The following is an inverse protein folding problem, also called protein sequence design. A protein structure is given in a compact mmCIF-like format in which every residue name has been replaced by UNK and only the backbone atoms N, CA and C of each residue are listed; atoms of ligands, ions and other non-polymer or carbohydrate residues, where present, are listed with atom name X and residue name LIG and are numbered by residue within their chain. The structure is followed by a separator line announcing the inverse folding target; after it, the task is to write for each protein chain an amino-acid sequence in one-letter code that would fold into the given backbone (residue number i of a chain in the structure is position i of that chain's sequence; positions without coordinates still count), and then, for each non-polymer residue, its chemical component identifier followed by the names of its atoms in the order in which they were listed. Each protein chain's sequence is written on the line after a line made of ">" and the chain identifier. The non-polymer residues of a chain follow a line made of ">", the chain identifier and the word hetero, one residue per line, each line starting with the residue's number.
data_IF_359426345522
#
_entry.id   IF_359426345522
#
_cell.length_a   1.000
_cell.length_b   1.000
_cell.length_c   1.000
_cell.angle_alpha   90.00
_cell.angle_beta   90.00
_cell.angle_gamma   90.00
#
_symmetry.space_group_name_H-M   'P 1'
#
loop_
_entity.id
_entity.type
_entity.pdbx_description
1 polymer ?
#
# COMPACT_ATOMS: atom_id res chain seq x y z
N UNK A 1 -1.12 -10.21 7.36
CA UNK A 1 -1.91 -11.36 7.03
C UNK A 1 -3.33 -11.21 7.12
N UNK A 2 -4.29 -10.28 7.27
CA UNK A 2 -5.39 -10.83 7.19
C UNK A 2 -5.54 -10.34 5.60
N UNK A 3 -5.07 -9.55 4.56
CA UNK A 3 -5.28 -9.28 3.59
C UNK A 3 -4.38 -10.37 2.92
N UNK A 4 -3.33 -10.98 2.83
CA UNK A 4 -3.37 -12.49 2.27
C UNK A 4 -4.32 -13.67 2.61
N UNK A 5 -4.98 -13.34 3.97
CA UNK A 5 -6.00 -14.17 4.12
C UNK A 5 -7.18 -14.24 3.34
N UNK A 6 -8.13 -12.60 2.87
CA UNK A 6 -8.79 -12.34 2.37
C UNK A 6 -8.76 -12.94 1.13
N UNK A 7 -7.49 -12.44 0.08
CA UNK A 7 -7.47 -12.55 -1.11
C UNK A 7 -7.51 -14.39 -1.58
N UNK A 8 -6.72 -15.05 -0.20
CA UNK A 8 -7.04 -16.57 -0.15
C UNK A 8 -8.19 -17.41 -0.21
N UNK A 9 -9.09 -16.68 0.64
CA UNK A 9 -10.61 -17.27 0.78
C UNK A 9 -10.90 -16.65 -0.09
N UNK A 10 -11.01 -15.41 -0.64
CA UNK A 10 -12.32 -15.18 -1.89
C UNK A 10 -12.01 -15.85 -2.71
N UNK A 11 -10.96 -16.56 -3.19
CA UNK A 11 -10.56 -17.53 -4.50
C UNK A 11 -10.75 -18.74 -3.74
N UNK A 12 -10.89 -18.94 -3.05
CA UNK A 12 -11.12 -20.63 -2.64
C UNK A 12 -12.66 -20.70 -2.40
N UNK A 13 -13.53 -19.75 -2.11
CA UNK A 13 -14.67 -19.61 -2.22
C UNK A 13 -15.31 -19.39 -4.09
N UNK A 14 -14.62 -19.09 -4.56
CA UNK A 14 -15.30 -18.39 -6.28
C UNK A 14 -14.09 -18.58 -7.07
N UNK A 15 -13.30 -19.06 -7.22
CA UNK A 15 -12.49 -19.55 -7.91
C UNK A 15 -12.10 -18.45 -8.99
N UNK A 16 -12.42 -17.26 -8.71
CA UNK A 16 -12.81 -16.26 -9.69
C UNK A 16 -11.61 -15.19 -9.66
N UNK A 17 -10.73 -14.61 -10.71
CA UNK A 17 -10.03 -13.55 -10.81
C UNK A 17 -10.85 -12.23 -10.66
N UNK A 18 -11.85 -12.19 -11.48
CA UNK A 18 -12.88 -11.22 -11.27
C UNK A 18 -13.44 -10.76 -9.58
N UNK A 19 -13.63 -11.40 -8.68
CA UNK A 19 -13.72 -11.55 -7.69
C UNK A 19 -12.83 -11.00 -6.54
N UNK A 20 -12.09 -11.51 -6.63
CA UNK A 20 -10.45 -11.26 -6.48
C UNK A 20 -10.17 -9.98 -6.84
N UNK A 21 -10.50 -8.95 -8.35
CA UNK A 21 -10.73 -7.76 -8.07
C UNK A 21 -11.35 -6.73 -7.77
N UNK A 22 -12.74 -7.80 -7.18
CA UNK A 22 -13.62 -6.99 -6.56
C UNK A 22 -13.35 -6.67 -5.02
N UNK A 23 -12.30 -7.07 -4.30
CA UNK A 23 -11.10 -6.77 -2.91
C UNK A 23 -10.99 -5.61 -3.30
N UNK A 24 -9.93 -5.83 -4.15
CA UNK A 24 -9.43 -4.21 -4.04
C UNK A 24 -10.63 -3.25 -4.38
N UNK A 25 -11.44 -2.99 -5.54
CA UNK A 25 -12.61 -2.03 -5.00
C UNK A 25 -13.26 -1.97 -3.93
N UNK A 26 -13.71 -3.17 -3.28
CA UNK A 26 -14.51 -2.75 -2.22
C UNK A 26 -13.80 -2.28 -0.70
N UNK A 27 -11.99 -1.87 -0.62
CA UNK A 27 -11.03 -1.84 0.12
C UNK A 27 -10.89 -0.53 -0.80
N UNK A 28 -10.31 -0.24 -1.85
CA UNK A 28 -10.14 1.11 -2.52
C UNK A 28 -10.91 1.91 -2.11
N UNK A 29 -12.49 2.11 -2.82
CA UNK A 29 -13.23 3.16 -2.60
C UNK A 29 -13.51 3.60 -1.11
N UNK A 30 -13.54 2.91 -0.41
CA UNK A 30 -13.66 3.65 1.20
C UNK A 30 -12.49 4.28 1.33
N UNK A 31 -11.11 3.67 1.21
CA UNK A 31 -10.20 4.25 1.66
C UNK A 31 -10.30 5.63 0.85
N UNK A 32 -10.11 5.91 -0.69
CA UNK A 32 -10.12 6.70 -1.18
C UNK A 32 -11.03 8.13 -0.76
N UNK A 33 -12.62 7.64 -0.59
CA UNK A 33 -13.57 8.49 0.11
C UNK A 33 -13.00 9.13 1.46
N UNK A 34 -12.80 8.76 2.00
CA UNK A 34 -12.63 8.13 3.43
C UNK A 34 -11.45 9.33 4.03
N UNK A 35 -10.39 9.25 3.06
CA UNK A 35 -9.28 9.69 3.71
C UNK A 35 -9.12 11.58 3.59
N UNK A 36 -9.70 11.68 2.25
CA UNK A 36 -9.58 13.13 2.40
C UNK A 36 -10.49 13.31 4.14
N UNK A 37 -11.66 13.34 4.71
CA UNK A 37 -12.05 13.37 5.57
C UNK A 37 -11.05 13.26 6.88
N UNK A 38 -10.33 11.83 6.71
CA UNK A 38 -9.33 10.91 7.79
C UNK A 38 -8.71 11.93 8.65
N UNK A 39 -7.82 12.84 7.54
CA UNK A 39 -6.89 14.01 8.10
C UNK A 39 -7.96 15.45 8.76
N UNK A 40 -9.02 15.65 8.31
CA UNK A 40 -9.61 16.68 8.80
C UNK A 40 -10.15 16.15 10.36
N UNK A 41 -10.35 14.98 10.18
CA UNK A 41 -11.10 14.45 11.90
C UNK A 41 -10.10 14.03 12.83
N UNK A 42 -8.79 13.97 11.91
CA UNK A 42 -7.77 13.53 13.25
C UNK A 42 -6.99 14.77 13.59
N UNK A 43 -7.56 15.72 12.91
CA UNK A 43 -7.30 17.54 13.50
C UNK A 43 -7.99 17.49 14.38
N UNK A 44 -9.40 17.22 13.92
CA UNK A 44 -10.41 18.48 15.01
C UNK A 44 -10.85 17.39 16.16
N UNK A 45 -10.58 16.33 16.49
CA UNK A 45 -10.64 15.07 17.32
C UNK A 45 -10.20 14.29 18.28
N UNK A 46 -9.95 14.26 19.69
CA UNK A 46 -8.79 13.97 20.58
C UNK A 46 -8.70 12.37 19.46
N UNK A 47 -7.39 12.44 19.04
CA UNK A 47 -6.70 11.19 18.77
C UNK A 47 -6.81 10.47 19.25
N UNK A 48 -6.99 10.48 19.98
CA UNK A 48 -6.47 8.68 21.06
C UNK A 48 -8.32 7.96 21.47
N UNK A 49 -9.23 9.25 21.38
CA UNK A 49 -10.06 8.60 21.33
C UNK A 49 -10.88 8.03 19.82
N UNK A 50 -10.21 8.71 18.34
CA UNK A 50 -10.73 8.38 17.56
C UNK A 50 -9.86 6.83 17.04
N UNK A 51 -8.90 6.50 17.52
CA UNK A 51 -8.07 5.31 17.30
C UNK A 51 -8.66 4.25 17.96
N UNK A 52 -9.34 4.16 19.36
CA UNK A 52 -10.12 3.61 19.83
C UNK A 52 -11.63 3.12 18.94
N UNK A 53 -12.06 3.68 18.19
CA UNK A 53 -13.35 3.65 17.73
C UNK A 53 -12.76 3.33 16.83
N UNK A 54 -11.74 3.60 15.73
CA UNK A 54 -11.67 2.69 14.36
C UNK A 54 -11.07 1.87 14.25
N UNK A 55 -10.01 1.30 15.76
CA UNK A 55 -9.46 0.17 16.32
C UNK A 55 -11.11 -0.53 16.26
N UNK A 56 -11.85 -0.09 17.32
CA UNK A 56 -12.99 -1.53 17.36
C UNK A 56 -13.48 -1.92 16.25
N UNK A 57 -13.86 -1.03 15.30
CA UNK A 57 -14.62 -0.74 14.53
C UNK A 57 -13.82 -2.48 13.12
N UNK A 58 -12.65 -2.05 13.43
CA UNK A 58 -11.72 -3.26 12.52
C UNK A 58 -11.18 -4.29 13.44
N UNK A 59 -11.56 -4.31 14.97
CA UNK A 59 -12.28 -5.54 15.57
C UNK A 59 -12.77 -6.80 15.57
N UNK A 60 -14.50 -5.10 15.24
CA UNK A 60 -16.00 -6.39 14.89
C UNK A 60 -16.09 -6.59 13.59
N UNK A 61 -15.08 -6.06 13.08
CA UNK A 61 -14.98 -6.21 11.43
C UNK A 61 -14.23 -8.19 11.03
N UNK A 62 -13.17 -8.42 11.89
CA UNK A 62 -12.22 -9.27 11.76
C UNK A 62 -13.10 -10.37 13.11
N UNK A 63 -13.54 -10.35 14.20
CA UNK A 63 -14.41 -10.52 14.39
C UNK A 63 -15.21 -11.44 13.80
N UNK A 64 -16.22 -10.65 13.30
CA UNK A 64 -17.06 -11.17 12.39
C UNK A 64 -17.00 -11.74 11.33
N UNK A 65 -15.49 -11.08 10.74
CA UNK A 65 -15.04 -12.54 9.18
C UNK A 65 -14.37 -13.70 10.13
N UNK A 66 -14.22 -13.93 11.27
CA UNK A 66 -13.96 -15.08 12.17
C UNK A 66 -15.57 -16.09 12.34
N UNK A 67 -16.23 -15.46 12.37
CA UNK A 67 -17.78 -15.95 12.83
C UNK A 67 -17.92 -16.56 11.64
N UNK A 68 -18.05 -15.88 10.92
CA UNK A 68 -18.80 -15.99 8.93
C UNK A 68 -17.91 -17.41 8.70
N UNK A 69 -16.62 -17.33 8.73
CA UNK A 69 -15.81 -18.64 8.64
C UNK A 69 -15.93 -19.73 9.08
N UNK A 70 -15.94 -19.72 10.47
CA UNK A 70 -16.19 -20.46 11.44
C UNK A 70 -18.13 -21.39 11.17
N UNK A 71 -18.82 -20.41 10.69
CA UNK A 71 -19.99 -20.55 10.59
C UNK A 71 -20.04 -21.41 8.60
N UNK A 72 -19.26 -21.53 8.39
CA UNK A 72 -19.15 -22.09 7.22
C UNK A 72 -20.12 -21.50 5.75
N UNK A 73 -20.07 -19.88 5.96
CA UNK A 73 -21.08 -19.22 4.82
C UNK A 73 -19.98 -19.29 3.61
N UNK A 74 -20.59 -19.76 2.80
CA UNK A 74 -19.84 -19.54 1.60
C UNK A 74 -20.09 -18.56 0.81
N UNK A 75 -20.97 -17.57 1.02
CA UNK A 75 -20.89 -16.01 0.48
C UNK A 75 -19.92 -15.16 0.46
N UNK A 76 -19.00 -14.69 -0.53
CA UNK A 76 -18.09 -13.36 -0.81
C UNK A 76 -18.42 -12.40 -0.05
N UNK A 77 -19.95 -12.15 -0.20
CA UNK A 77 -20.50 -10.72 0.20
C UNK A 77 -20.08 -10.27 1.59
N UNK A 78 -20.41 -10.91 2.52
CA UNK A 78 -19.93 -10.58 4.05
C UNK A 78 -18.06 -10.13 4.16
N UNK A 79 -17.15 -10.87 3.40
CA UNK A 79 -15.87 -10.32 3.30
C UNK A 79 -15.94 -9.27 2.35
N UNK A 80 -16.61 -9.21 1.36
CA UNK A 80 -15.87 -7.14 1.05
C UNK A 80 -16.74 -6.55 1.84
N UNK A 81 -17.98 -6.57 2.33
CA UNK A 81 -18.27 -5.64 3.06
C UNK A 81 -17.40 -5.17 4.28
N UNK A 82 -17.39 -6.32 5.06
CA UNK A 82 -16.38 -5.51 6.44
C UNK A 82 -14.84 -5.51 6.01
N UNK A 83 -14.40 -5.72 5.02
CA UNK A 83 -13.48 -5.62 4.83
C UNK A 83 -13.51 -3.63 4.10
N UNK A 84 -14.53 -3.73 3.30
CA UNK A 84 -14.76 -2.04 2.93
C UNK A 84 -14.54 -1.56 3.91
N UNK A 85 -15.78 -1.62 5.86
CA UNK A 85 -15.74 -1.09 6.66
C UNK A 85 -14.14 -0.68 7.57
N UNK A 86 -13.49 -1.45 7.40
CA UNK A 86 -11.81 -2.27 8.08
C UNK A 86 -11.20 -0.79 7.14
N UNK A 87 -11.29 -0.86 5.78
CA UNK A 87 -10.77 0.19 5.19
C UNK A 87 -11.18 1.19 5.62
N UNK A 88 -12.38 1.71 5.50
CA UNK A 88 -13.27 2.89 6.07
C UNK A 88 -12.54 3.64 7.13
N UNK A 89 -11.96 2.31 8.01
CA UNK A 89 -11.79 3.14 9.22
C UNK A 89 -10.34 2.98 9.75
N UNK A 90 -9.26 2.49 9.02
CA UNK A 90 -7.82 2.55 8.48
C UNK A 90 -8.01 3.71 7.76
N UNK A 91 -8.64 4.41 7.13
CA UNK A 91 -8.24 5.55 6.58
C UNK A 91 -8.23 6.67 7.62
N UNK A 92 -9.36 6.39 8.65
CA UNK A 92 -9.05 7.67 9.81
C UNK A 92 -8.02 7.20 10.87
N UNK A 93 -7.47 6.15 10.86
CA UNK A 93 -6.52 5.44 12.16
C UNK A 93 -5.26 6.35 11.70
N UNK A 94 -4.71 5.78 9.86
CA UNK A 94 -3.46 5.99 9.92
C UNK A 94 -3.14 7.50 9.83
N UNK A 95 -3.77 8.33 9.75
CA UNK A 95 -3.34 9.84 10.61
C UNK A 95 -3.78 10.38 11.52
N UNK A 96 -4.22 9.78 12.15
CA UNK A 96 -4.64 9.84 13.56
C UNK A 96 -3.27 9.40 14.89
N UNK A 97 -2.88 8.09 14.19
CA UNK A 97 -1.66 7.62 14.73
C UNK A 97 -0.53 8.30 14.29
N UNK A 98 -0.01 8.87 13.43
CA UNK A 98 0.98 9.12 12.89
C UNK A 98 0.98 10.85 13.43
N UNK A 99 -0.44 11.58 13.57
CA UNK A 99 -0.67 12.84 14.53
C UNK A 99 -0.08 12.69 16.24
N UNK A 100 0.03 11.25 16.53
CA UNK A 100 -0.20 10.72 18.24
C UNK A 100 1.00 10.49 18.19
N UNK A 101 2.14 10.28 17.51
CA UNK A 101 3.28 9.19 17.65
C UNK A 101 4.39 11.28 18.07
N UNK A 102 4.03 11.93 17.77
CA UNK A 102 5.35 12.93 18.15
C UNK A 102 5.08 13.36 19.98
N UNK A 103 3.75 13.27 19.76
CA UNK A 103 3.64 13.66 21.44
C UNK A 103 3.56 12.29 22.67
N UNK A 104 4.17 11.23 22.23
CA UNK A 104 4.39 9.97 22.89
C UNK A 104 5.82 9.81 23.56
N UNK A 105 6.74 10.76 22.73
CA UNK A 105 8.43 10.62 23.29
C UNK A 105 8.77 11.88 23.16
N UNK A 106 9.99 12.38 23.83
CA UNK A 106 10.44 13.83 23.84
C UNK A 106 10.99 13.73 22.66
N UNK A 107 11.18 14.91 21.81
CA UNK A 107 11.62 15.57 20.69
C UNK A 107 13.12 14.76 20.00
N UNK A 108 14.06 15.17 21.36
CA UNK A 108 15.52 13.99 20.90
C UNK A 108 15.05 12.67 20.91
N UNK A 109 14.00 11.85 21.10
CA UNK A 109 14.02 10.38 21.14
C UNK A 109 13.10 10.33 20.02
N UNK A 110 12.76 11.05 19.04
CA UNK A 110 11.95 11.05 18.15
C UNK A 110 12.11 10.64 16.63
N UNK A 111 13.91 10.39 16.40
CA UNK A 111 14.08 10.12 15.59
C UNK A 111 14.26 8.58 15.41
N UNK A 112 14.54 7.87 16.93
CA UNK A 112 14.35 6.42 17.62
C UNK A 112 13.19 6.08 17.18
N UNK A 113 12.07 6.97 17.37
CA UNK A 113 10.86 6.16 17.53
C UNK A 113 10.39 6.02 16.11
N UNK A 114 10.55 7.13 15.10
CA UNK A 114 10.60 6.67 13.78
C UNK A 114 11.12 5.21 13.22
N UNK A 115 12.05 5.11 13.62
CA UNK A 115 13.33 4.37 12.83
C UNK A 115 12.63 2.72 13.59
N UNK A 116 11.97 2.98 14.58
CA UNK A 116 11.73 1.76 15.33
C UNK A 116 10.16 1.56 14.92
N UNK A 117 9.60 2.62 14.17
CA UNK A 117 8.28 2.19 13.80
C UNK A 117 8.17 1.52 12.20
N UNK A 118 9.16 2.03 11.43
CA UNK A 118 9.87 1.38 10.63
C UNK A 118 10.62 0.57 10.45
N UNK A 119 11.27 -0.13 11.30
CA UNK A 119 11.41 -1.47 11.45
C UNK A 119 10.68 -2.47 11.87
N UNK A 120 9.55 -2.39 12.58
CA UNK A 120 8.58 -3.10 12.93
C UNK A 120 7.60 -3.14 11.60
N UNK A 121 7.65 -1.96 10.85
CA UNK A 121 6.91 -2.00 9.51
C UNK A 121 6.83 -2.94 8.92
N UNK A 122 8.51 -3.22 8.30
CA UNK A 122 9.52 -3.84 7.86
C UNK A 122 9.30 -5.57 7.77
N UNK A 123 9.69 -5.55 9.29
CA UNK A 123 9.37 -7.04 9.59
C UNK A 123 7.67 -7.12 9.64
N UNK A 124 6.62 -6.57 9.76
CA UNK A 124 5.75 -7.00 9.74
C UNK A 124 4.93 -7.80 8.45
N UNK A 125 5.55 -6.47 7.64
CA UNK A 125 5.53 -6.91 5.68
C UNK A 125 5.89 -7.84 5.38
N UNK A 126 7.05 -8.33 5.92
CA UNK A 126 7.83 -9.39 5.37
C UNK A 126 6.90 -10.76 6.05
N UNK A 127 7.05 -10.88 7.26
CA UNK A 127 6.83 -12.25 8.47
C UNK A 127 5.41 -11.82 7.90
N UNK A 128 4.75 -10.82 8.20
CA UNK A 128 2.95 -11.41 8.38
C UNK A 128 2.67 -12.25 7.11
N UNK A 129 3.10 -11.79 5.53
CA UNK A 129 2.16 -12.98 4.53
C UNK A 129 3.32 -13.98 4.71
N UNK A 130 4.38 -14.84 5.12
CA UNK A 130 4.77 -15.87 5.24
C UNK A 130 4.15 -16.44 6.48
N UNK A 131 4.06 -15.83 7.83
CA UNK A 131 3.49 -17.02 8.84
C UNK A 131 1.49 -16.86 8.11
N UNK A 132 1.42 -16.15 7.51
CA UNK A 132 0.09 -15.80 7.17
C UNK A 132 -0.14 -17.59 6.17
N UNK A 133 0.60 -17.71 5.14
CA UNK A 133 0.72 -18.80 4.59
C UNK A 133 1.04 -20.36 4.82
N UNK A 134 1.79 -20.44 6.25
CA UNK A 134 1.80 -21.25 7.23
C UNK A 134 0.39 -21.95 7.71
N UNK A 135 -0.14 -20.65 8.08
CA UNK A 135 -1.37 -20.53 9.07
C UNK A 135 -2.63 -21.07 8.14
N UNK A 136 -2.44 -21.00 6.92
CA UNK A 136 -3.32 -20.87 6.38
C UNK A 136 -3.66 -22.36 5.18
N UNK A 137 -2.19 -22.77 5.40
CA UNK A 137 -2.25 -24.15 4.62
C UNK A 137 -2.70 -25.37 6.14
N UNK A 138 -2.58 -25.13 7.43
CA UNK A 138 -2.74 -25.81 7.98
C UNK A 138 -3.88 -26.22 9.13
N UNK A 139 -4.33 -24.57 9.53
CA UNK A 139 -6.06 -24.18 10.03
C UNK A 139 -6.96 -23.13 9.23
N UNK A 140 -6.68 -22.83 8.13
CA UNK A 140 -7.32 -22.25 7.15
C UNK A 140 -7.21 -20.53 7.36
N UNK A 141 -8.25 -19.57 6.90
CA UNK A 141 -8.48 -18.25 7.12
C UNK A 141 -8.91 -17.83 8.51
N UNK A 142 -9.87 -18.50 9.05
CA UNK A 142 -10.81 -18.35 10.33
C UNK A 142 -9.57 -17.82 11.59
N UNK A 143 -8.31 -18.91 11.53
CA UNK A 143 -7.25 -18.50 12.72
C UNK A 143 -7.13 -17.03 12.36
N UNK A 144 -6.69 -16.46 11.32
CA UNK A 144 -5.76 -15.49 11.10
C UNK A 144 -7.02 -14.20 11.27
N UNK A 145 -8.33 -14.10 11.17
CA UNK A 145 -8.83 -13.42 11.35
C UNK A 145 -9.46 -13.07 12.31
N UNK A 146 -9.50 -14.32 13.49
CA UNK A 146 -9.14 -14.80 14.73
C UNK A 146 -7.90 -14.11 15.61
N UNK A 147 -6.74 -14.16 15.12
CA UNK A 147 -5.25 -13.58 15.72
C UNK A 147 -4.99 -11.70 15.11
N UNK A 148 -5.95 -11.33 14.15
CA UNK A 148 -6.30 -10.05 14.00
C UNK A 148 -7.01 -9.51 14.69
N UNK A 149 -8.55 -9.61 14.94
CA UNK A 149 -9.57 -9.91 16.02
C UNK A 149 -8.31 -9.35 17.60
N UNK A 150 -7.48 -10.44 17.81
CA UNK A 150 -7.18 -10.34 18.90
C UNK A 150 -6.30 -9.41 19.00
N UNK A 151 -5.41 -9.03 18.15
CA UNK A 151 -4.55 -8.43 18.03
C UNK A 151 -5.20 -6.37 17.75
N UNK A 152 -6.33 -6.43 17.64
CA UNK A 152 -6.83 -5.15 17.61
C UNK A 152 -7.33 -4.93 19.22
N UNK A 153 -7.54 -6.14 20.10
CA UNK A 153 -7.76 -5.93 21.39
C UNK A 153 -6.87 -5.56 22.03
N UNK A 154 -5.58 -5.90 21.83
CA UNK A 154 -4.62 -5.76 22.71
C UNK A 154 -4.23 -4.36 22.08
N UNK A 155 -4.00 -3.79 20.91
CA UNK A 155 -4.11 -1.84 20.08
C UNK A 155 -4.99 -1.31 21.43
N UNK A 156 -6.40 -1.73 21.03
CA UNK A 156 -7.48 -1.20 22.01
C UNK A 156 -6.94 -0.96 23.74
N UNK A 157 -6.44 -2.24 24.25
CA UNK A 157 -6.14 -2.33 25.67
C UNK A 157 -5.11 -1.14 25.76
N UNK A 158 -3.81 -1.19 24.79
CA UNK A 158 -2.65 -0.29 25.01
C UNK A 158 -3.46 1.74 24.95
N UNK A 159 -4.02 1.42 23.95
CA UNK A 159 -4.61 3.10 23.70
C UNK A 159 -5.60 3.45 25.00
N UNK A 160 -6.03 2.34 25.90
CA UNK A 160 -7.07 2.76 26.95
C UNK A 160 -6.14 2.98 28.56
N UNK A 161 -5.05 1.96 28.15
CA UNK A 161 -4.40 2.02 29.39
C UNK A 161 -2.66 3.45 29.21
N UNK A 162 -2.73 3.89 28.09
CA UNK A 162 -2.03 5.48 27.65
C UNK A 162 -2.56 6.04 28.87
N UNK A 163 -1.09 6.99 29.41
CA UNK A 163 -2.13 8.27 30.11
C UNK A 163 -1.45 9.73 29.46
N UNK A 164 -1.26 9.44 28.32
CA UNK A 164 -1.01 10.77 27.26
C UNK A 164 -2.64 11.00 27.06
N UNK A 165 -2.36 12.40 26.32
CA UNK A 165 -3.58 13.28 26.10
C UNK A 165 -3.95 13.16 24.91
N UNK A 166 -4.67 12.94 24.05
CA UNK A 166 -4.48 12.41 22.34
C UNK A 166 -5.26 13.88 21.67
N UNK A 167 -5.61 15.39 22.90
CA UNK A 167 -5.86 15.91 22.10
C UNK A 167 -5.01 17.00 21.51
N UNK A 168 -5.58 17.53 20.74
CA UNK A 168 -4.81 18.73 19.64
C UNK A 168 -4.69 20.14 20.29
N UNK A 169 -3.17 19.81 19.89
CA UNK A 169 -2.87 21.42 20.55
C UNK A 169 -3.69 22.59 19.78
N UNK A 170 -4.60 23.50 20.34
CA UNK A 170 -5.52 24.38 19.56
C UNK A 170 -4.39 25.61 19.29
N UNK A 171 -3.37 25.46 19.65
CA UNK A 171 -2.67 26.97 19.31
C UNK A 171 -1.62 26.97 18.11
N UNK A 172 -1.74 25.60 17.23
CA UNK A 172 -1.22 25.98 15.98
C UNK A 172 -2.43 26.54 14.87
N UNK A 173 -2.05 27.57 14.00
CA UNK A 173 -2.92 28.46 12.89
C UNK A 173 -3.55 27.09 11.90
N UNK A 174 -3.69 26.14 12.11
CA UNK A 174 -4.33 24.82 11.48
C UNK A 174 -5.40 24.92 10.82
N UNK A 175 -6.19 26.01 11.29
CA UNK A 175 -7.22 26.23 10.67
C UNK A 175 -7.35 26.99 9.40
N UNK A 176 -6.33 27.50 8.48
CA UNK A 176 -6.02 28.04 7.63
C UNK A 176 -5.69 26.60 6.16
N UNK A 177 -5.09 25.83 7.53
CA UNK A 177 -4.78 24.57 6.39
C UNK A 177 -5.38 23.36 5.58
N UNK A 178 -6.80 23.51 6.05
CA UNK A 178 -7.72 22.59 5.67
C UNK A 178 -8.38 23.10 5.36
N UNK A 179 -8.36 24.89 4.76
CA UNK A 179 -9.76 25.48 3.93
C UNK A 179 -9.48 24.84 2.67
N UNK A 180 -10.79 24.75 1.76
CA UNK A 180 -10.76 24.93 0.22
C UNK A 180 -9.87 25.30 -0.25
N UNK A 181 -9.59 26.21 -0.14
CA UNK A 181 -8.62 27.62 -0.60
C UNK A 181 -7.20 26.74 -0.67
N UNK A 182 -7.05 25.95 1.01
CA UNK A 182 -5.82 25.56 0.46
C UNK A 182 -5.42 24.04 -0.57
N UNK A 183 -6.54 23.49 -0.22
CA UNK A 183 -6.32 22.28 -1.26
C UNK A 183 -6.32 23.14 -2.48
N UNK A 184 -6.97 23.88 -3.50
CA UNK A 184 -7.11 24.54 -4.56
C UNK A 184 -5.56 25.03 -4.93
N UNK A 185 -5.09 26.04 -4.06
CA UNK A 185 -3.95 26.38 -4.07
C UNK A 185 -2.34 24.97 -4.01
N UNK A 186 -2.51 24.36 -3.55
CA UNK A 186 -1.82 22.80 -3.71
C UNK A 186 -1.92 22.21 -4.68
N UNK A 187 -3.47 22.28 -5.28
CA UNK A 187 -3.75 21.44 -6.80
C UNK A 187 -3.07 22.21 -8.00
N UNK A 188 -3.24 23.31 -7.66
CA UNK A 188 -2.97 24.58 -8.66
C UNK A 188 -1.10 24.74 -8.37
N UNK A 189 0.09 24.60 -7.89
CA UNK A 189 0.71 24.53 -7.93
C UNK A 189 1.45 23.17 -8.03
N UNK A 190 0.58 21.62 -7.67
CA UNK A 190 1.05 20.23 -8.22
C UNK A 190 1.12 20.46 -10.17
N UNK A 191 -0.59 20.82 -10.59
CA UNK A 191 -0.54 21.15 -12.13
C UNK A 191 0.49 22.11 -12.44
N UNK A 192 1.19 23.39 -12.14
CA UNK A 192 2.01 24.11 -12.47
C UNK A 192 3.15 23.91 -12.71
N UNK A 193 3.43 22.41 -12.02
CA UNK A 193 5.42 22.53 -11.64
C UNK A 193 4.69 20.60 -12.36
N UNK A 194 5.63 20.63 -13.95
CA UNK A 194 5.23 19.55 -14.91
C UNK A 194 6.21 18.29 -14.06
N UNK A 195 7.29 18.47 -13.47
CA UNK A 195 7.79 17.12 -12.72
C UNK A 195 7.38 16.97 -11.87
N UNK A 196 6.59 17.44 -10.88
CA UNK A 196 5.80 16.73 -10.22
C UNK A 196 4.28 15.94 -10.42
N UNK A 197 3.49 16.53 -11.44
CA UNK A 197 2.67 16.17 -12.24
C UNK A 197 3.26 14.50 -12.93
N UNK A 198 4.25 14.45 -13.47
CA UNK A 198 5.08 13.46 -14.69
C UNK A 198 5.18 12.29 -13.73
N UNK A 199 6.08 12.79 -12.00
CA UNK A 199 6.50 11.72 -11.31
C UNK A 199 5.08 10.92 -10.47
N UNK A 200 4.07 11.80 -10.16
CA UNK A 200 2.50 11.26 -9.92
C UNK A 200 1.94 10.57 -10.66
N UNK A 201 1.78 10.70 -12.19
CA UNK A 201 1.29 9.85 -13.24
C UNK A 201 2.22 8.66 -13.44
N UNK A 202 3.42 9.25 -13.26
CA UNK A 202 4.17 7.68 -13.83
C UNK A 202 4.13 6.79 -12.39
N UNK A 203 3.72 6.98 -11.52
CA UNK A 203 3.83 6.60 -10.27
C UNK A 203 2.18 5.60 -10.08
N UNK A 204 1.54 6.62 -10.55
CA UNK A 204 -0.26 6.00 -10.73
C UNK A 204 -0.14 5.17 -12.03
N UNK A 205 0.21 5.25 -13.18
CA UNK A 205 0.01 4.22 -13.86
C UNK A 205 1.16 3.00 -13.53
N UNK A 206 2.05 3.15 -13.36
CA UNK A 206 3.10 1.59 -13.09
C UNK A 206 2.69 1.02 -12.03
N UNK A 207 1.79 1.39 -11.16
CA UNK A 207 0.95 1.05 -9.83
C UNK A 207 -0.01 0.01 -10.59
N UNK A 208 -0.93 1.42 -11.17
CA UNK A 208 -2.12 0.74 -11.72
C UNK A 208 -2.04 -0.77 -12.45
N UNK A 209 -1.32 -0.80 -13.33
CA UNK A 209 -0.68 -1.66 -14.55
C UNK A 209 0.02 -3.15 -13.95
N UNK A 210 0.82 -2.79 -12.90
CA UNK A 210 1.70 -3.50 -12.29
C UNK A 210 1.16 -4.25 -10.66
N UNK A 211 -0.22 -3.89 -10.44
CA UNK A 211 -1.25 -4.68 -9.77
C UNK A 211 -1.17 -6.26 -9.80
N UNK A 212 -0.24 -7.23 -9.47
CA UNK A 212 0.35 -8.45 -10.13
C UNK A 212 -0.22 -9.23 -8.98
N UNK A 213 -0.04 -8.93 -7.82
CA UNK A 213 -0.02 -8.94 -6.45
C UNK A 213 -1.67 -9.69 -5.80
N UNK A 214 -2.74 -9.43 -6.26
CA UNK A 214 -3.99 -9.86 -6.67
C UNK A 214 -4.50 -11.21 -6.19
N UNK A 215 -3.31 -11.71 -8.01
CA UNK A 215 -3.59 -12.78 -8.84
C UNK A 215 -2.68 -14.02 -8.19
N UNK A 216 -1.95 -13.60 -7.09
CA UNK A 216 -1.15 -14.63 -6.01
C UNK A 216 -1.57 -15.68 -5.95
N UNK A 217 -2.82 -15.58 -5.55
CA UNK A 217 -3.44 -17.14 -4.91
C UNK A 217 -3.53 -18.01 -6.42
N UNK A 218 -4.14 -17.56 -7.70
CA UNK A 218 -4.35 -18.26 -8.57
C UNK A 218 -2.77 -19.03 -9.22
N UNK A 219 -2.20 -18.14 -9.17
CA UNK A 219 -0.53 -18.05 -9.33
C UNK A 219 -0.14 -19.52 -8.70
N UNK A 220 -0.26 -19.13 -7.00
CA UNK A 220 0.21 -20.35 -6.21
C UNK A 220 -0.79 -21.64 -6.32
N UNK A 221 -1.97 -21.75 -6.65
CA UNK A 221 -2.81 -22.57 -6.62
C UNK A 221 -2.98 -23.83 -8.02
N UNK A 222 -2.84 -22.48 -9.24
CA UNK A 222 -3.09 -23.61 -10.84
C UNK A 222 -1.78 -23.42 -11.22
N UNK A 223 -1.03 -22.44 -11.28
CA UNK A 223 0.19 -22.16 -12.30
C UNK A 223 1.36 -22.77 -11.69
N UNK A 224 1.98 -22.62 -10.48
CA UNK A 224 2.91 -23.03 -9.46
C UNK A 224 2.69 -24.83 -8.77
N UNK A 225 1.74 -24.90 -8.56
CA UNK A 225 1.30 -26.14 -7.47
C UNK A 225 2.05 -26.01 -6.43
N UNK A 226 2.14 -24.69 -5.68
CA UNK A 226 2.56 -24.44 -4.14
C UNK A 226 2.01 -24.05 -2.97
N UNK A 227 0.42 -24.21 -3.34
CA UNK A 227 -0.50 -23.99 -2.62
C UNK A 227 -0.64 -22.53 -1.32
N UNK A 228 -0.81 -22.82 -0.40
CA UNK A 228 -1.36 -21.93 0.34
C UNK A 228 0.21 -21.24 1.39
N UNK A 229 1.24 -22.25 1.36
CA UNK A 229 2.48 -22.14 2.29
C UNK A 229 3.04 -21.16 0.84
N UNK A 230 3.31 -21.84 0.08
CA UNK A 230 3.99 -20.99 -1.44
C UNK A 230 3.34 -19.49 -1.82
N UNK A 231 2.26 -19.52 -1.98
CA UNK A 231 1.28 -18.36 -1.88
C UNK A 231 2.07 -17.32 -0.37
N UNK A 232 1.76 -17.50 0.84
CA UNK A 232 2.46 -16.35 1.52
C UNK A 232 3.97 -16.29 1.40
N UNK A 233 5.13 -16.95 0.57
CA UNK A 233 6.16 -16.70 0.16
C UNK A 233 5.90 -15.68 -0.93
N UNK A 234 5.17 -16.36 -2.06
CA UNK A 234 5.43 -15.25 -3.21
C UNK A 234 4.58 -13.75 -2.49
N UNK A 235 3.78 -13.98 -1.92
CA UNK A 235 3.39 -12.58 -1.29
C UNK A 235 4.36 -11.91 -0.33
N UNK A 236 5.21 -12.53 0.34
CA UNK A 236 6.12 -12.17 1.66
C UNK A 236 7.50 -11.26 0.24
N UNK A 237 7.70 -12.28 -1.03
CA UNK A 237 8.96 -11.72 -2.11
C UNK A 237 9.11 -10.18 -2.04
N UNK A 238 8.01 -9.26 -2.45
CA UNK A 238 8.04 -7.86 -3.05
C UNK A 238 8.44 -6.92 -1.78
N UNK A 239 7.97 -7.69 -0.50
CA UNK A 239 9.09 -6.72 0.73
C UNK A 239 10.05 -7.04 1.26
N UNK A 240 11.12 -8.42 0.77
CA UNK A 240 11.95 -8.74 0.88
C UNK A 240 12.72 -7.88 -0.26
N UNK A 241 12.75 -7.93 -1.34
CA UNK A 241 13.22 -7.10 -2.54
C UNK A 241 13.01 -5.35 -2.00
N UNK A 242 12.12 -4.97 -1.38
CA UNK A 242 11.89 -3.85 -1.05
C UNK A 242 12.92 -3.20 0.25
N UNK A 243 13.37 -4.45 0.98
CA UNK A 243 13.66 -4.19 2.09
C UNK A 243 15.58 -4.47 1.87
N UNK A 244 15.78 -4.81 1.37
CA UNK A 244 17.25 -5.41 0.46
C UNK A 244 17.67 -4.00 -0.27
N UNK A 245 16.45 -3.76 -1.02
CA UNK A 245 17.42 -2.59 -1.78
C UNK A 245 17.30 -1.11 -1.28
N UNK A 246 16.04 -0.87 -0.04
CA UNK A 246 16.40 0.40 0.82
C UNK A 246 17.74 0.42 2.01
N UNK A 247 18.09 -0.84 2.17
CA UNK A 247 19.68 -0.90 3.13
C UNK A 247 20.80 -0.79 2.10
N UNK A 248 20.62 -1.10 0.97
CA UNK A 248 21.81 -0.44 -0.28
C UNK A 248 21.35 0.52 -0.67
N UNK A 249 20.54 1.52 -1.06
CA UNK A 249 20.29 2.56 -0.95
C UNK A 249 20.65 3.31 0.04
N UNK A 250 20.70 3.17 1.41
CA UNK A 250 20.84 3.96 2.22
C UNK A 250 22.66 4.14 2.42
N UNK A 251 23.07 3.23 2.12
CA UNK A 251 24.58 2.99 2.59
C UNK A 251 25.02 3.56 1.07
N UNK A 252 24.44 3.59 -0.10
CA UNK A 252 25.01 4.79 -1.89
C UNK A 252 24.75 6.38 -1.71
N UNK A 253 24.12 6.50 -0.95
CA UNK A 253 23.99 8.17 -0.60
C UNK A 253 23.53 8.82 -1.79
N UNK A 254 23.51 9.84 -2.41
CA UNK A 254 22.89 10.73 -3.41
C UNK A 254 23.25 10.41 -4.91
N UNK A 255 22.29 10.09 -5.74
CA UNK A 255 22.43 9.47 -7.15
C UNK A 255 22.54 11.21 -8.07
N UNK A 256 23.02 11.24 -9.07
CA UNK A 256 23.30 12.28 -9.90
C UNK A 256 21.98 12.60 -10.60
N UNK A 257 21.30 11.41 -10.80
CA UNK A 257 20.88 11.47 -12.37
C UNK A 257 19.13 10.60 -11.78
N UNK A 258 18.55 11.45 -10.99
CA UNK A 258 17.57 10.79 -10.22
C UNK A 258 16.37 10.29 -11.55
N UNK A 259 15.96 11.15 -12.08
CA UNK A 259 14.98 11.14 -13.11
C UNK A 259 15.42 9.77 -13.72
N UNK A 260 16.71 9.98 -14.88
CA UNK A 260 16.86 8.51 -15.28
C UNK A 260 16.24 7.46 -14.64
N UNK A 261 17.07 7.29 -13.33
CA UNK A 261 17.07 6.14 -12.54
C UNK A 261 15.53 5.70 -12.41
N UNK A 262 14.40 6.90 -11.97
CA UNK A 262 13.21 6.52 -11.85
C UNK A 262 12.25 5.77 -12.85
N UNK A 263 12.77 6.28 -14.60
CA UNK A 263 12.18 5.73 -15.36
C UNK A 263 12.76 4.32 -15.59
N UNK A 264 13.81 3.99 -15.31
CA UNK A 264 14.66 2.95 -15.66
C UNK A 264 13.82 1.50 -14.21
N UNK A 265 13.73 2.34 -13.12
CA UNK A 265 13.42 1.41 -12.07
C UNK A 265 11.72 0.97 -12.47
N UNK A 266 10.74 2.14 -13.14
CA UNK A 266 9.56 1.37 -13.65
C UNK A 266 10.04 0.46 -14.58
N UNK A 267 10.57 0.95 -15.53
CA UNK A 267 10.77 -0.11 -16.72
C UNK A 267 11.50 -1.71 -16.19
N UNK A 268 12.61 -1.74 -14.86
CA UNK A 268 12.81 -2.84 -14.57
C UNK A 268 11.80 -3.71 -13.81
N UNK A 269 10.78 -2.43 -13.08
CA UNK A 269 9.71 -2.90 -12.54
C UNK A 269 8.46 -4.27 -13.44
N UNK A 270 8.13 -3.28 -14.92
CA UNK A 270 7.44 -3.70 -15.65
C UNK A 270 8.20 -5.24 -16.58
N UNK A 271 8.85 -5.51 -16.70
CA UNK A 271 10.12 -6.50 -17.22
C UNK A 271 10.15 -7.51 -16.01
N UNK A 272 10.25 -7.53 -14.39
CA UNK A 272 9.64 -8.44 -13.93
C UNK A 272 8.31 -8.71 -12.87
N UNK A 273 7.50 -7.68 -13.89
CA UNK A 273 6.16 -7.91 -13.92
C UNK A 273 5.74 -9.14 -15.00
N UNK A 274 6.21 -8.72 -15.90
CA UNK A 274 5.95 -9.84 -17.21
C UNK A 274 6.65 -10.82 -17.39
N UNK A 275 7.61 -11.12 -16.95
CA UNK A 275 8.74 -12.74 -16.25
C UNK A 275 7.76 -12.94 -15.55
N UNK A 276 7.36 -12.75 -14.18
CA UNK A 276 6.70 -13.56 -12.93
C UNK A 276 5.44 -13.68 -13.88
N UNK A 277 4.84 -12.99 -15.21
CA UNK A 277 3.34 -13.51 -15.63
C UNK A 277 3.23 -14.58 -16.58
N UNK A 278 4.77 -14.61 -17.16
CA UNK A 278 4.72 -16.08 -17.63
C UNK A 278 5.71 -17.34 -17.31
N UNK A 279 6.13 -17.46 -15.96
CA UNK A 279 6.55 -18.07 -14.84
C UNK A 279 5.94 -19.25 -14.91
N UNK A 280 6.82 -20.51 -14.93
CA UNK A 280 6.12 -21.67 -14.39
C UNK A 280 7.04 -22.31 -13.20
N UNK A 281 8.29 -21.63 -12.82
CA UNK A 281 9.08 -21.95 -11.71
C UNK A 281 9.00 -20.92 -10.78
N UNK A 282 8.94 -21.86 -9.61
CA UNK A 282 8.30 -21.11 -7.90
C UNK A 282 9.62 -20.43 -7.84
N UNK A 283 10.68 -20.27 -7.59
CA UNK A 283 11.93 -19.73 -7.39
C UNK A 283 12.18 -18.65 -8.04
N UNK A 284 11.62 -18.66 -9.72
CA UNK A 284 11.84 -18.18 -10.73
C UNK A 284 10.97 -16.54 -9.71
N UNK A 285 9.37 -17.01 -10.05
CA UNK A 285 8.72 -16.33 -9.56
C UNK A 285 8.72 -15.52 -8.19
N UNK A 286 9.72 -16.47 -7.06
CA UNK A 286 9.69 -15.50 -6.40
C UNK A 286 11.11 -14.17 -6.71
N UNK A 287 12.23 -14.79 -6.86
CA UNK A 287 13.04 -13.72 -7.69
C UNK A 287 12.09 -12.73 -8.27
N UNK A 288 11.63 -12.57 -9.20
CA UNK A 288 10.97 -11.88 -9.96
C UNK A 288 10.03 -10.72 -9.50
N UNK A 289 9.34 -11.18 -8.89
CA UNK A 289 8.49 -10.73 -7.36
C UNK A 289 9.16 -9.81 -6.39
N UNK A 290 10.51 -10.41 -5.93
CA UNK A 290 11.54 -9.76 -5.30
C UNK A 290 12.09 -8.39 -6.07
N UNK A 291 12.50 -8.54 -7.43
CA UNK A 291 13.06 -7.58 -7.92
C UNK A 291 11.64 -6.19 -8.24
N UNK A 292 10.72 -6.70 -8.78
CA UNK A 292 9.44 -6.21 -8.22
C UNK A 292 9.26 -4.97 -7.18
N UNK A 293 9.51 -5.47 -6.36
CA UNK A 293 9.51 -4.88 -4.68
C UNK A 293 10.93 -4.03 -4.71
N UNK A 294 11.58 -4.50 -5.45
CA UNK A 294 13.32 -3.90 -5.30
C UNK A 294 12.84 -2.44 -5.97
N UNK A 295 12.75 -2.41 -7.32
CA UNK A 295 12.50 -1.76 -8.60
C UNK A 295 11.70 -0.74 -7.68
N UNK A 296 10.47 -0.84 -7.20
CA UNK A 296 9.53 -0.20 -7.27
C UNK A 296 9.75 0.74 -5.67
N UNK A 297 10.57 -0.20 -5.03
CA UNK A 297 11.44 0.65 -3.99
C UNK A 297 12.67 2.37 -4.48
N UNK A 298 13.07 1.59 -5.62
CA UNK A 298 14.15 2.40 -6.36
C UNK A 298 13.46 3.78 -6.73
N UNK A 299 12.48 3.27 -7.38
CA UNK A 299 11.08 4.45 -8.15
C UNK A 299 10.56 5.37 -6.96
N UNK A 300 10.39 4.54 -6.15
CA UNK A 300 9.53 5.43 -4.27
C UNK A 300 10.46 6.10 -4.12
N UNK A 301 11.11 6.27 -3.40
CA UNK A 301 12.45 6.62 -2.80
C UNK A 301 12.63 8.29 -3.85
N UNK A 302 13.27 7.90 -4.65
CA UNK A 302 13.65 8.96 -5.46
C UNK A 302 12.71 10.19 -6.29
N UNK A 303 11.55 9.00 -6.37
CA UNK A 303 10.28 10.33 -6.55
C UNK A 303 10.15 10.88 -5.93
N UNK A 304 9.86 10.52 -4.09
CA UNK A 304 9.43 11.16 -2.73
C UNK A 304 10.76 12.47 -2.97
N UNK A 305 11.98 12.03 -3.27
CA UNK A 305 13.22 12.97 -3.04
C UNK A 305 12.82 14.15 -3.77
N UNK A 306 12.37 13.60 -5.29
CA UNK A 306 12.25 14.65 -6.35
C UNK A 306 11.21 15.72 -5.94
N UNK A 307 9.97 15.20 -5.72
CA UNK A 307 9.34 16.07 -5.07
C UNK A 307 9.49 16.62 -3.71
N UNK A 308 9.88 16.67 -2.95
CA UNK A 308 10.33 17.44 -1.67
C UNK A 308 11.07 18.34 -2.00
N UNK A 309 12.36 18.23 -2.78
CA UNK A 309 13.51 19.50 -3.39
C UNK A 309 12.74 20.31 -4.29
N UNK A 310 11.45 19.98 -4.77
CA UNK A 310 11.33 20.67 -6.11
C UNK A 310 9.98 21.89 -5.39
N UNK A 311 9.65 21.23 -4.15
CA UNK A 311 8.63 21.91 -3.22
C UNK A 311 8.52 22.85 -2.29
N UNK A 312 7.97 23.82 -2.02
CA UNK A 312 8.88 25.05 -1.34
C UNK A 312 7.90 24.30 0.29
N UNK A 313 8.64 24.66 1.35
CA UNK A 313 8.60 24.00 2.42
C UNK A 313 6.57 24.60 3.25
N UNK A 314 6.20 25.40 2.79
CA UNK A 314 4.73 25.75 3.12
C UNK A 314 3.89 24.88 1.82
N UNK A 315 3.90 24.55 0.46
CA UNK A 315 3.12 23.77 0.19
C UNK A 315 3.84 22.19 0.06
N UNK A 316 4.48 21.57 0.97
CA UNK A 316 5.10 20.45 1.50
C UNK A 316 3.54 19.60 2.37
N UNK A 317 2.96 19.87 2.96
CA UNK A 317 1.79 19.20 3.46
C UNK A 317 0.97 18.68 2.58
N UNK A 318 0.76 19.99 1.62
CA UNK A 318 -0.64 19.76 0.70
C UNK A 318 -0.18 19.12 -0.54
N UNK A 319 0.98 19.35 -0.80
CA UNK A 319 1.44 18.57 -2.21
C UNK A 319 1.48 16.93 -1.97
N UNK A 320 2.33 16.68 -0.68
CA UNK A 320 1.97 14.82 0.06
C UNK A 320 0.76 14.78 0.40
N UNK A 321 -0.72 15.54 0.59
CA UNK A 321 -1.84 14.95 0.74
C UNK A 321 -2.49 14.83 -0.46
N UNK A 322 -2.44 15.39 -2.06
CA UNK A 322 -2.21 15.11 -3.17
C UNK A 322 -1.59 14.04 -3.58
N UNK A 323 -0.66 14.06 -3.17
CA UNK A 323 0.04 12.49 -4.02
C UNK A 323 -0.30 11.30 -3.28
N UNK A 324 -0.96 11.58 -1.99
CA UNK A 324 -1.50 10.22 -1.34
C UNK A 324 -2.29 9.45 -1.90
N UNK A 325 -3.52 10.44 -2.44
CA UNK A 325 -4.29 10.12 -3.29
C UNK A 325 -4.34 9.31 -4.97
N UNK A 326 -3.02 9.55 -5.36
CA UNK A 326 -2.21 8.99 -6.46
C UNK A 326 -2.14 7.76 -6.54
N UNK A 327 -1.53 7.66 -5.04
CA UNK A 327 -0.09 6.51 -4.53
C UNK A 327 -1.28 5.42 -3.63
N UNK A 328 -2.36 5.80 -3.11
CA UNK A 328 -2.94 4.96 -2.69
C UNK A 328 -4.31 4.45 -3.48
N UNK A 329 -4.33 5.13 -4.87
CA UNK A 329 -5.66 5.31 -5.74
C UNK A 329 -5.33 3.97 -7.40
N UNK A 330 -4.08 4.33 -7.22
CA UNK A 330 -3.30 3.59 -8.74
C UNK A 330 -3.34 2.16 -8.24
N UNK A 331 -2.73 1.58 -7.07
CA UNK A 331 -2.97 0.13 -7.19
C UNK A 331 -4.10 -0.47 -6.27
N UNK A 332 -5.54 0.29 -5.63
CA UNK A 332 -6.99 -0.26 -5.56
C UNK A 332 -7.41 -0.50 -6.98
N UNK A 333 -7.33 0.57 -8.25
CA UNK A 333 -7.87 0.76 -9.31
C UNK A 333 -7.16 -0.47 -10.03
N UNK A 334 -6.10 -0.61 -10.07
CA UNK A 334 -4.73 -1.66 -10.90
C UNK A 334 -5.54 -2.77 -10.64
N UNK A 335 -6.12 -3.39 -9.11
CA UNK A 335 -6.45 -4.56 -8.58
C UNK A 335 -7.46 -5.12 -9.44
N UNK A 336 -8.91 -4.35 -9.44
CA UNK A 336 -9.76 -4.41 -10.16
C UNK A 336 -9.37 -4.72 -11.59
N UNK A 337 -8.68 -3.18 -12.05
CA UNK A 337 -8.29 -3.75 -14.09
C UNK A 337 -7.70 -5.14 -13.84
N UNK A 338 -6.79 -5.70 -13.00
CA UNK A 338 -5.77 -6.67 -13.38
C UNK A 338 -7.03 -8.34 -13.09
N UNK A 339 -7.84 -7.84 -12.13
CA UNK A 339 -8.83 -9.38 -11.85
C UNK A 339 -9.57 -8.90 -13.10
N UNK A 340 -10.29 -8.21 -13.77
CA UNK A 340 -11.14 -8.17 -14.65
C UNK A 340 -10.61 -8.51 -16.20
N UNK A 341 -9.34 -8.04 -16.25
CA UNK A 341 -8.53 -8.87 -17.25
C UNK A 341 -8.46 -10.23 -17.14
N UNK A 342 -7.76 -10.87 -16.05
CA UNK A 342 -7.35 -12.18 -15.40
C UNK A 342 -8.91 -13.03 -15.97
N UNK A 343 -9.97 -12.38 -15.58
CA UNK A 343 -11.64 -13.05 -15.93
C UNK A 343 -11.62 -13.49 -17.45
N UNK A 344 -10.74 -12.53 -18.19
CA UNK A 344 -11.49 -12.67 -19.73
C UNK A 344 -10.65 -13.58 -20.81
N UNK A 345 -8.73 -13.20 -20.43
CA UNK A 345 -7.56 -13.55 -20.71
C UNK A 345 -7.02 -14.58 -20.13
N UNK A 346 -7.25 -14.55 -18.78
CA UNK A 346 -6.69 -15.58 -17.63
C UNK A 346 -5.53 -14.78 -17.04
N UNK A 347 -5.33 -15.08 -15.65
CA UNK A 347 -4.13 -14.65 -14.82
C UNK A 347 -2.66 -14.21 -15.09
N UNK A 348 -2.12 -15.44 -15.90
CA UNK A 348 -0.98 -14.75 -16.83
C UNK A 348 -0.73 -14.32 -17.82
N UNK A 349 -1.48 -13.60 -18.19
CA UNK A 349 -1.71 -13.06 -19.22
C UNK A 349 -2.08 -11.68 -19.14
N UNK A 350 -3.40 -11.41 -18.21
CA UNK A 350 -3.33 -10.27 -17.58
C UNK A 350 -2.23 -9.53 -17.00
N UNK A 351 -0.96 -10.39 -16.01
CA UNK A 351 0.14 -9.86 -15.40
C UNK A 351 0.89 -9.54 -16.56
N UNK A 352 0.96 -10.36 -17.66
CA UNK A 352 2.01 -9.90 -18.81
C UNK A 352 1.59 -8.06 -19.52
N UNK A 353 0.39 -8.13 -19.67
CA UNK A 353 -0.33 -7.08 -19.76
C UNK A 353 0.15 -5.85 -19.29
N UNK A 354 -0.03 -6.54 -18.04
CA UNK A 354 -0.28 -5.36 -17.02
C UNK A 354 1.61 -4.69 -17.08
N UNK A 355 2.33 -5.51 -17.51
CA UNK A 355 3.81 -5.68 -17.36
C UNK A 355 4.08 -4.72 -18.19
N UNK A 356 3.96 -4.81 -19.42
CA UNK A 356 3.87 -4.34 -20.88
C UNK A 356 3.36 -3.08 -20.76
N UNK A 357 1.98 -2.55 -20.04
CA UNK A 357 1.88 -1.28 -19.85
C UNK A 357 2.49 -0.71 -19.40
N UNK A 358 3.26 -0.80 -17.54
CA UNK A 358 4.19 -0.10 -17.53
C UNK A 358 5.30 0.09 -17.97
N UNK A 359 5.73 -0.61 -18.94
CA UNK A 359 6.94 -0.50 -19.95
C UNK A 359 6.70 0.64 -20.84
N UNK A 360 4.90 0.37 -20.98
CA UNK A 360 4.93 1.60 -22.31
C UNK A 360 4.91 3.06 -21.44
N UNK A 361 4.50 3.17 -20.19
CA UNK A 361 4.50 3.94 -19.30
C UNK A 361 6.07 4.58 -19.28
N UNK A 362 6.94 3.82 -18.89
CA UNK A 362 8.40 4.40 -18.93
C UNK A 362 8.80 4.81 -20.05
N UNK A 363 8.60 3.82 -20.70
CA UNK A 363 8.94 4.15 -22.57
C UNK A 363 8.13 5.59 -22.77
N UNK A 364 7.60 5.88 -22.37
CA UNK A 364 6.50 7.61 -22.34
C UNK A 364 7.06 8.33 -21.62
N UNK A 365 7.26 8.03 -20.65
CA UNK A 365 7.63 8.62 -20.43
C UNK A 365 9.62 9.33 -20.36
N UNK A 366 10.11 8.77 -20.83
CA UNK A 366 11.29 8.73 -21.11
C UNK A 366 11.62 9.65 -22.36
N UNK A 367 10.58 9.86 -23.09
CA UNK A 367 10.36 10.52 -24.59
C UNK A 367 9.46 11.64 -24.02
N UNK A 368 8.66 11.62 -23.55
CA UNK A 368 7.63 12.84 -23.74
C UNK A 368 8.32 13.86 -22.23
N UNK A 369 8.96 13.15 -21.07
CA UNK A 369 9.19 13.53 -19.65
C UNK A 369 10.01 14.14 -19.72
N UNK A 370 10.67 15.63 -20.73
CA UNK A 370 12.19 15.77 -20.46
C UNK A 370 12.24 16.84 -19.66
N UNK A 371 11.42 17.33 -18.80
CA UNK A 371 11.93 17.44 -17.33
C UNK A 371 12.53 16.41 -15.98
N UNK A 372 11.65 15.33 -15.91
CA UNK A 372 12.12 14.26 -15.71
C UNK A 372 13.03 13.47 -15.70
N UNK A 373 13.41 13.45 -17.02
CA UNK A 373 14.63 12.82 -17.55
C UNK A 373 16.34 13.55 -17.52
N UNK A 374 15.81 15.41 -17.84
CA UNK A 374 17.07 15.79 -17.07
C UNK A 374 17.15 16.25 -15.42
N UNK A 375 16.42 16.11 -14.68
CA UNK A 375 16.56 16.46 -13.42
C UNK A 375 17.33 15.38 -12.75
N UNK A 376 18.70 16.54 -12.34
CA UNK A 376 19.88 15.54 -11.78
C UNK A 376 19.85 17.00 -10.30
N UNK A 377 20.72 16.37 -9.22
CA UNK A 377 20.71 16.91 -8.34
C UNK A 377 22.09 17.68 -8.47
N UNK A 378 22.38 19.29 -8.08
CA UNK A 378 23.51 19.13 -7.71
C UNK A 378 24.36 18.99 -6.86
N UNK A 379 25.77 18.84 -6.41
CA UNK A 379 26.53 18.37 -5.51
C UNK A 379 27.00 19.66 -4.78
#
# INVERSE_FOLDING_TARGET
>A
MQFVAINWHVYLLTKSAFALGLVGLFRGVPIILCSLAGGVVADAIDRKKLMIVTQTVMLISAALLTANTLAGVKSVWPIYILSAFASAASAFDVPARQALMPTLVPLEDFPNAVSLGILVFHVATIGGPAIAGFILAESGPAIIYGLNAFSFLAVIAALVLMRTSGKPDLQSDRKSALSFTALKEGLKFVWHTPIIVQTMTLDFLATFFGSATLLLPIFAQERLNVGARGYGFLAAAPAIGSVLTALVMARMGSFRRQGRLVVWSVAVFGVATAAFGVSTVYWFSLLMLAVVGSSDTVSTVLRQTIRQLVTPNHLRGRMTSINMMFFMGGPQLGELEAGTLAALIGAPMSVVIGGFGSLICAAAAAVKSKSLMNFEIEK
#
